data_IF_610170090692
#
_entry.id   IF_610170090692
#
_cell.length_a   1.000
_cell.length_b   1.000
_cell.length_c   1.000
_cell.angle_alpha   90.00
_cell.angle_beta   90.00
_cell.angle_gamma   90.00
#
_symmetry.space_group_name_H-M   'P 1'
#
loop_
_entity.id
_entity.type
_entity.pdbx_description
1 polymer ?
#
# COMPACT_ATOMS: atom_id res chain seq x y z
N UNK A 1 17.13 -0.45 -5.49
CA UNK A 1 16.62 -0.98 -4.30
C UNK A 1 16.34 0.08 -3.32
N UNK A 2 14.61 0.34 -3.67
CA UNK A 2 13.84 1.14 -2.40
C UNK A 2 13.10 0.43 -2.07
N UNK A 3 12.72 -0.56 -1.87
CA UNK A 3 11.50 -1.51 -1.49
C UNK A 3 11.61 -1.57 -0.06
N UNK A 4 12.74 -1.37 0.62
CA UNK A 4 12.59 -1.63 1.99
C UNK A 4 11.92 -0.61 3.23
N UNK A 5 12.19 0.73 2.79
CA UNK A 5 11.44 1.84 3.13
C UNK A 5 10.03 1.50 3.03
N UNK A 6 9.39 1.30 2.11
CA UNK A 6 7.90 1.45 1.66
C UNK A 6 6.96 0.17 2.68
N UNK A 7 7.91 -1.09 2.65
CA UNK A 7 7.12 -2.34 3.20
C UNK A 7 6.83 -1.83 5.00
N UNK A 8 8.66 -1.28 5.20
CA UNK A 8 8.44 -0.82 6.78
C UNK A 8 7.33 0.33 7.06
N UNK A 9 7.01 1.36 6.33
CA UNK A 9 5.93 2.22 6.34
C UNK A 9 4.49 1.13 6.38
N UNK A 10 4.08 0.06 5.49
CA UNK A 10 3.07 0.05 5.60
C UNK A 10 3.04 -1.44 6.85
N UNK A 11 4.12 -1.65 6.98
CA UNK A 11 3.79 -2.23 8.04
C UNK A 11 3.65 -1.64 9.69
N UNK A 12 4.54 -0.80 9.93
CA UNK A 12 3.82 0.22 10.58
C UNK A 12 2.24 0.90 10.61
N UNK A 13 1.76 0.87 9.12
CA UNK A 13 0.93 1.85 8.91
C UNK A 13 -0.71 0.87 9.62
N UNK A 14 -0.37 -0.68 8.93
CA UNK A 14 -1.28 -1.91 8.88
C UNK A 14 -1.20 -2.48 10.14
N UNK A 15 -0.06 -2.49 11.15
CA UNK A 15 0.50 -3.42 12.06
C UNK A 15 0.46 -4.88 11.40
N UNK A 16 0.80 -5.07 10.55
CA UNK A 16 1.09 -6.03 10.01
C UNK A 16 2.21 -6.29 9.29
N UNK A 17 2.39 -7.78 9.40
CA UNK A 17 3.97 -8.47 8.77
C UNK A 17 4.27 -8.28 7.34
N UNK A 18 5.51 -8.47 6.85
CA UNK A 18 5.81 -8.32 5.46
C UNK A 18 5.51 -9.50 4.33
N UNK A 19 4.80 -10.72 5.20
CA UNK A 19 4.38 -11.52 4.32
C UNK A 19 2.93 -12.08 4.48
N UNK A 20 2.39 -10.63 5.40
CA UNK A 20 1.04 -10.74 5.43
C UNK A 20 0.04 -9.81 4.05
N UNK A 21 0.82 -9.04 3.31
CA UNK A 21 0.46 -8.09 2.62
C UNK A 21 1.16 -8.26 0.95
N UNK A 22 0.38 -7.82 -0.01
CA UNK A 22 0.91 -7.81 -1.47
C UNK A 22 0.74 -6.14 -1.14
N UNK A 23 2.12 -5.97 -2.41
CA UNK A 23 1.62 -4.44 -2.71
C UNK A 23 2.61 -4.18 -4.06
N UNK A 24 1.70 -3.63 -4.74
CA UNK A 24 2.17 -2.79 -6.17
C UNK A 24 1.80 -1.71 -6.44
N UNK A 25 2.40 -1.26 -7.99
CA UNK A 25 2.05 -0.17 -8.31
C UNK A 25 0.60 0.29 -8.87
N UNK A 26 -0.09 1.21 -8.92
CA UNK A 26 -1.45 1.48 -9.50
C UNK A 26 -0.92 1.70 -10.66
N UNK A 27 -1.07 2.71 -10.61
CA UNK A 27 -0.58 3.59 -11.72
C UNK A 27 1.25 4.62 -11.74
N UNK A 28 0.97 5.21 -12.57
CA UNK A 28 2.29 6.10 -13.18
C UNK A 28 2.30 7.45 -11.72
N UNK A 29 1.29 7.82 -11.54
CA UNK A 29 1.33 8.90 -10.33
C UNK A 29 1.57 8.88 -8.91
N UNK A 30 2.19 7.49 -8.97
CA UNK A 30 2.96 7.25 -7.69
C UNK A 30 2.21 6.68 -6.29
N UNK A 31 0.66 6.14 -6.59
CA UNK A 31 -0.41 5.42 -6.33
C UNK A 31 0.38 3.95 -5.63
N UNK A 32 -0.14 3.46 -4.93
CA UNK A 32 0.45 1.76 -4.20
C UNK A 32 -0.79 0.98 -4.20
N UNK A 33 -1.19 0.27 -4.92
CA UNK A 33 -2.31 -0.81 -3.77
C UNK A 33 -1.74 -1.58 -2.76
N UNK A 34 -2.38 -1.62 -1.67
CA UNK A 34 -1.51 -2.70 -0.52
C UNK A 34 -2.80 -3.67 -0.61
N UNK A 35 -3.19 -4.78 -1.06
CA UNK A 35 -3.54 -5.87 -0.56
C UNK A 35 -3.02 -6.68 0.28
N UNK A 36 -3.95 -6.93 1.33
CA UNK A 36 -4.21 -7.02 2.96
C UNK A 36 -5.40 -8.42 3.03
N UNK A 37 -5.14 -9.77 2.68
CA UNK A 37 -6.20 -10.80 3.18
C UNK A 37 -7.24 -10.33 1.89
N UNK A 38 -8.39 -9.89 2.28
CA UNK A 38 -9.51 -9.63 1.58
C UNK A 38 -9.84 -8.34 1.49
N UNK A 39 -9.11 -7.44 2.00
CA UNK A 39 -8.85 -6.02 1.94
C UNK A 39 -7.84 -5.41 0.98
N UNK A 40 -8.52 -4.52 0.05
CA UNK A 40 -7.43 -3.68 -1.01
C UNK A 40 -7.22 -2.17 -0.43
N UNK A 41 -6.17 -1.30 -0.36
CA UNK A 41 -5.86 -0.35 0.41
C UNK A 41 -5.10 0.61 -0.65
N UNK A 42 -5.68 2.00 -1.33
CA UNK A 42 -4.96 2.40 -2.11
C UNK A 42 -4.10 3.41 -0.97
N UNK A 43 -2.48 3.52 -1.07
CA UNK A 43 -1.74 4.15 -0.15
C UNK A 43 -0.91 5.62 -0.99
N UNK A 44 -0.42 6.55 -0.59
CA UNK A 44 0.36 6.83 -1.80
C UNK A 44 1.76 7.47 -0.11
N UNK A 45 2.90 7.15 -1.20
CA UNK A 45 4.40 7.31 -0.14
C UNK A 45 4.42 8.70 0.12
N UNK A 46 5.40 9.09 1.27
CA UNK A 46 6.20 10.24 0.76
C UNK A 46 7.42 10.44 0.36
N UNK A 47 7.42 11.24 -0.38
CA UNK A 47 8.88 11.70 -1.08
C UNK A 47 10.15 11.87 -0.22
N UNK A 48 9.50 12.45 1.15
CA UNK A 48 10.56 12.79 1.91
C UNK A 48 11.13 11.38 2.72
N UNK A 49 12.55 11.55 3.19
CA UNK A 49 12.69 10.65 4.11
C UNK A 49 12.60 10.84 5.32
N UNK A 50 12.40 10.15 6.35
CA UNK A 50 12.05 8.75 5.72
C UNK A 50 10.67 8.57 5.38
N UNK A 51 10.55 7.81 4.41
CA UNK A 51 9.31 7.18 3.69
C UNK A 51 8.11 7.16 4.50
N UNK A 52 6.82 7.69 4.28
CA UNK A 52 5.90 7.02 5.38
C UNK A 52 4.36 6.99 4.03
N UNK A 53 3.79 6.74 5.03
CA UNK A 53 2.34 6.56 3.80
C UNK A 53 1.90 7.71 4.45
N UNK A 54 1.12 8.73 3.29
CA UNK A 54 0.92 10.31 3.69
C UNK A 54 -0.53 10.26 3.26
N UNK A 55 -1.33 9.00 2.43
CA UNK A 55 -2.23 8.67 1.76
C UNK A 55 -2.61 7.16 2.07
N UNK A 56 -3.98 7.16 2.53
CA UNK A 56 -4.30 5.66 2.98
C UNK A 56 -5.71 5.43 2.34
N UNK A 57 -6.34 4.96 1.57
CA UNK A 57 -7.81 4.71 1.55
C UNK A 57 -7.99 3.22 1.31
N UNK A 58 -9.16 2.69 1.90
CA UNK A 58 -9.66 1.30 1.65
C UNK A 58 -10.65 1.67 0.21
N UNK A 59 -9.84 0.48 -0.88
CA UNK A 59 -10.54 0.57 -1.95
C UNK A 59 -11.31 -0.56 -2.08
N UNK A 60 -12.68 -0.64 -1.49
CA UNK A 60 -13.65 -1.79 -2.38
C UNK A 60 -13.23 -2.21 -3.40
N UNK A 61 -13.05 -3.51 -3.36
CA UNK A 61 -12.96 -4.58 -4.58
C UNK A 61 -14.53 -4.63 -5.23
N UNK A 62 -13.92 -3.37 -6.17
CA UNK A 62 -15.64 -3.61 -6.91
C UNK A 62 -15.73 -4.95 -7.86
N UNK A 63 -15.82 -6.39 -7.21
CA UNK A 63 -16.00 -7.24 -7.65
C UNK A 63 -16.99 -6.95 -8.70
N UNK A 64 -17.08 -6.75 -10.32
CA UNK A 64 -16.87 -6.59 -11.06
C UNK A 64 -18.46 -7.45 -11.25
N UNK A 65 -19.73 -7.25 -10.67
CA UNK A 65 -21.09 -8.27 -10.82
C UNK A 65 -21.14 -7.69 -12.45
N UNK A 66 -20.98 -8.31 -13.63
CA UNK A 66 -21.42 -8.17 -14.72
C UNK A 66 -21.48 -9.93 -14.99
#
# INVERSE_FOLDING_TARGET
MEYRSQVKAICQKFNCEKNEFTYYVEDNDGYYIVSLKDHEHRVKFSLNKPCQIVYCQEVERVASDY
#
